data_IF_132187346155
#
_entry.id   IF_132187346155
#
_cell.length_a   1.000
_cell.length_b   1.000
_cell.length_c   1.000
_cell.angle_alpha   90.00
_cell.angle_beta   90.00
_cell.angle_gamma   90.00
#
_symmetry.space_group_name_H-M   'P 1'
#
loop_
_entity.id
_entity.type
_entity.pdbx_description
1 polymer ?
#
# COMPACT_ATOMS: atom_id res chain seq x y z
N UNK A 1 -27.80 -56.09 -30.84
CA UNK A 1 -28.53 -54.54 -30.68
C UNK A 1 -27.70 -53.96 -30.06
N UNK A 2 -27.32 -52.36 -30.07
CA UNK A 2 -26.76 -51.51 -28.97
C UNK A 2 -26.12 -50.54 -29.61
N UNK A 3 -26.85 -49.94 -30.05
CA UNK A 3 -26.36 -48.61 -30.88
C UNK A 3 -26.44 -47.59 -29.70
N UNK A 4 -25.39 -46.40 -29.24
CA UNK A 4 -25.67 -45.41 -29.14
C UNK A 4 -24.54 -44.45 -28.86
N UNK A 5 -23.83 -43.64 -29.84
CA UNK A 5 -22.41 -42.90 -29.17
C UNK A 5 -21.97 -42.09 -27.40
N UNK A 6 -21.26 -42.15 -27.77
CA UNK A 6 -20.51 -41.16 -26.02
C UNK A 6 -18.70 -41.27 -26.48
N UNK A 7 -18.04 -41.24 -27.22
CA UNK A 7 -16.61 -40.68 -26.39
C UNK A 7 -16.27 -39.57 -26.77
N UNK A 8 -16.86 -38.42 -27.47
CA UNK A 8 -16.56 -37.40 -27.79
C UNK A 8 -16.94 -35.93 -27.22
N UNK A 9 -18.42 -36.19 -26.26
CA UNK A 9 -18.91 -34.95 -25.70
C UNK A 9 -18.18 -35.18 -24.55
N UNK A 10 -17.96 -36.02 -23.84
CA UNK A 10 -17.25 -36.44 -22.11
C UNK A 10 -15.80 -35.43 -22.49
N UNK A 11 -14.92 -35.95 -23.33
CA UNK A 11 -13.66 -35.53 -24.02
C UNK A 11 -13.54 -34.05 -24.04
N UNK A 12 -14.79 -33.50 -24.70
CA UNK A 12 -14.95 -32.13 -25.15
C UNK A 12 -15.51 -30.99 -23.53
N UNK A 13 -16.15 -31.93 -23.16
CA UNK A 13 -16.09 -31.29 -21.89
C UNK A 13 -15.37 -31.24 -20.68
N UNK A 14 -14.33 -32.18 -20.34
CA UNK A 14 -13.20 -32.05 -19.93
C UNK A 14 -12.17 -30.68 -20.07
N UNK A 15 -11.82 -30.89 -21.28
CA UNK A 15 -11.03 -30.53 -21.67
C UNK A 15 -11.51 -28.48 -21.94
N UNK A 16 -12.85 -28.21 -22.25
CA UNK A 16 -13.22 -27.03 -21.79
C UNK A 16 -13.26 -26.60 -20.46
N UNK A 17 -13.49 -27.74 -19.51
CA UNK A 17 -13.67 -26.95 -18.21
C UNK A 17 -11.99 -27.06 -17.59
N UNK A 18 -11.44 -27.75 -18.34
CA UNK A 18 -9.70 -27.55 -18.01
C UNK A 18 -9.33 -26.07 -18.41
N UNK A 19 -9.77 -26.21 -19.59
CA UNK A 19 -9.08 -24.06 -20.52
C UNK A 19 -10.34 -23.36 -19.74
N UNK A 20 -11.25 -24.08 -19.31
CA UNK A 20 -11.96 -22.39 -18.25
C UNK A 20 -11.17 -22.23 -17.18
N UNK A 21 -10.77 -23.45 -16.15
CA UNK A 21 -10.53 -23.08 -15.17
C UNK A 21 -8.70 -22.46 -15.26
N UNK A 22 -7.79 -22.86 -15.84
CA UNK A 22 -6.30 -21.90 -16.46
C UNK A 22 -6.72 -21.05 -16.86
N UNK A 23 -7.80 -20.22 -17.39
CA UNK A 23 -7.82 -19.32 -18.19
C UNK A 23 -8.27 -18.28 -16.96
N UNK A 24 -9.09 -18.91 -16.19
CA UNK A 24 -9.73 -18.37 -14.82
C UNK A 24 -8.33 -18.27 -13.55
N UNK A 25 -7.75 -19.02 -13.68
CA UNK A 25 -6.58 -18.94 -12.53
C UNK A 25 -5.16 -17.88 -13.21
N UNK A 26 -4.96 -17.72 -14.63
CA UNK A 26 -4.24 -16.76 -15.10
C UNK A 26 -4.68 -15.02 -14.86
N UNK A 27 -5.79 -14.97 -15.01
CA UNK A 27 -6.59 -13.77 -14.92
C UNK A 27 -6.66 -13.15 -14.00
N UNK A 28 -6.24 -13.92 -12.33
CA UNK A 28 -6.81 -13.01 -11.23
C UNK A 28 -5.03 -12.98 -10.62
N UNK A 29 -4.06 -12.39 -11.16
CA UNK A 29 -2.58 -12.25 -10.79
C UNK A 29 -2.16 -11.00 -11.30
N UNK A 30 -3.16 -10.21 -11.48
CA UNK A 30 -2.48 -9.03 -11.72
C UNK A 30 -3.05 -8.14 -10.96
N UNK A 31 -1.76 -7.29 -10.13
CA UNK A 31 -1.93 -6.10 -8.82
C UNK A 31 -2.99 -4.82 -9.93
N UNK A 32 -3.32 -4.52 -9.22
CA UNK A 32 -4.01 -3.50 -9.59
C UNK A 32 -3.00 -1.86 -9.48
N UNK A 33 -2.33 -2.11 -10.80
CA UNK A 33 -0.99 -1.06 -11.15
C UNK A 33 -2.14 0.15 -11.77
N UNK A 34 -2.86 1.18 -10.56
CA UNK A 34 -2.99 2.03 -11.09
C UNK A 34 -2.24 3.33 -11.35
N UNK A 35 -1.92 4.06 -12.28
CA UNK A 35 -1.33 5.14 -11.53
C UNK A 35 -1.52 6.38 -10.84
N UNK A 36 -1.15 5.72 -9.34
CA UNK A 36 -2.02 5.96 -7.95
C UNK A 36 -1.55 5.38 -6.96
N UNK A 37 -0.67 4.75 -7.18
CA UNK A 37 -0.14 3.55 -5.99
C UNK A 37 1.19 4.81 -5.58
N UNK A 38 0.75 5.92 -4.56
CA UNK A 38 1.61 6.28 -4.50
C UNK A 38 2.21 5.54 -3.03
N UNK A 39 3.03 4.84 -3.01
CA UNK A 39 3.83 4.46 -1.87
C UNK A 39 4.21 5.22 -1.07
N UNK A 40 3.33 5.61 -0.06
CA UNK A 40 3.76 6.08 1.32
C UNK A 40 4.64 5.28 1.92
N UNK A 41 5.84 5.31 1.56
CA UNK A 41 6.91 5.04 2.67
C UNK A 41 6.56 5.14 3.72
N UNK A 42 6.44 4.42 4.49
CA UNK A 42 6.26 4.97 6.04
C UNK A 42 7.64 5.36 6.84
N UNK A 43 7.94 6.26 6.77
CA UNK A 43 9.16 7.35 7.01
C UNK A 43 8.77 8.23 8.22
N UNK A 44 9.37 7.69 9.60
CA UNK A 44 9.29 8.17 10.56
C UNK A 44 9.38 10.03 10.51
N UNK A 45 8.43 10.54 11.03
CA UNK A 45 8.98 12.01 11.04
C UNK A 45 10.14 12.28 11.49
N UNK A 46 10.64 13.39 11.18
CA UNK A 46 11.85 14.24 11.69
C UNK A 46 11.44 15.14 12.55
N UNK A 47 11.87 15.31 13.68
CA UNK A 47 11.37 16.18 14.95
C UNK A 47 12.34 16.96 14.97
N UNK A 48 12.45 18.59 14.86
CA UNK A 48 13.04 19.75 14.92
C UNK A 48 12.36 21.14 16.14
N UNK A 49 13.20 21.09 16.91
CA UNK A 49 12.93 22.37 17.91
C UNK A 49 14.19 23.65 17.93
N UNK A 50 13.30 24.57 17.87
CA UNK A 50 14.26 25.56 17.59
C UNK A 50 14.00 26.64 19.29
N UNK A 51 14.58 26.93 20.06
CA UNK A 51 14.68 27.73 21.49
C UNK A 51 15.41 29.29 20.94
N UNK A 52 14.37 30.00 21.65
CA UNK A 52 14.72 31.32 21.82
C UNK A 52 14.18 32.50 22.72
N UNK A 53 15.40 33.33 23.36
CA UNK A 53 16.56 33.18 23.66
C UNK A 53 17.50 31.84 23.70
N UNK A 54 18.76 31.46 23.84
CA UNK A 54 19.33 30.17 23.98
C UNK A 54 20.14 30.17 24.94
N UNK A 55 20.40 31.25 25.54
CA UNK A 55 21.19 31.27 26.72
C UNK A 55 21.20 32.92 27.46
N UNK A 56 20.96 33.11 28.85
CA UNK A 56 21.30 34.68 29.09
C UNK A 56 20.55 34.53 30.73
N UNK A 57 21.32 35.65 31.30
CA UNK A 57 20.60 35.52 33.20
C UNK A 57 19.64 35.62 33.21
N UNK A 58 19.67 34.58 34.88
CA UNK A 58 18.40 34.11 35.09
C UNK A 58 17.39 35.48 35.79
N UNK A 59 15.57 35.29 35.44
CA UNK A 59 15.33 34.50 35.16
C UNK A 59 14.79 34.39 33.80
N UNK A 60 14.97 34.24 33.06
CA UNK A 60 15.43 33.49 31.30
C UNK A 60 13.87 33.47 31.00
N UNK A 61 13.43 34.45 30.30
CA UNK A 61 12.30 33.75 28.75
C UNK A 61 11.95 33.38 27.98
N UNK A 62 12.48 31.93 27.58
CA UNK A 62 12.51 30.95 26.69
C UNK A 62 11.23 31.03 25.82
N UNK A 63 11.37 31.08 24.59
CA UNK A 63 10.18 30.43 23.64
C UNK A 63 10.64 29.21 22.52
N UNK A 64 10.28 28.12 22.61
CA UNK A 64 10.08 26.99 21.84
C UNK A 64 9.40 26.61 20.52
N UNK A 65 10.10 26.61 19.49
CA UNK A 65 8.97 25.99 18.03
C UNK A 65 9.37 24.82 17.80
N UNK A 66 8.60 24.41 17.11
CA UNK A 66 8.80 22.67 16.25
C UNK A 66 8.63 22.66 15.11
N UNK A 67 8.34 24.02 14.51
CA UNK A 67 7.12 24.39 13.06
C UNK A 67 8.37 23.67 12.02
N UNK A 68 9.87 23.66 12.42
CA UNK A 68 10.47 22.84 11.53
C UNK A 68 11.00 21.90 11.53
N UNK A 69 9.65 21.14 12.57
CA UNK A 69 9.78 18.99 12.21
C UNK A 69 8.87 18.90 10.86
N UNK A 70 9.29 17.67 10.05
CA UNK A 70 9.11 17.51 8.44
C UNK A 70 8.17 15.99 8.94
N UNK A 71 7.26 15.67 8.17
CA UNK A 71 6.90 13.84 7.74
C UNK A 71 6.70 13.99 6.49
N UNK A 72 7.46 12.67 5.68
CA UNK A 72 7.01 13.05 4.58
C UNK A 72 5.81 11.98 4.37
N UNK A 73 5.06 12.50 3.53
CA UNK A 73 4.08 11.63 2.87
C UNK A 73 2.50 11.01 4.27
N UNK A 74 2.38 12.03 5.28
CA UNK A 74 1.90 12.60 6.24
C UNK A 74 1.82 13.78 6.91
N UNK A 75 1.26 13.70 7.91
CA UNK A 75 0.87 15.07 8.69
C UNK A 75 1.24 14.68 10.45
N UNK A 76 2.09 15.82 11.05
CA UNK A 76 2.57 15.51 12.73
C UNK A 76 1.22 15.69 13.11
N UNK A 77 0.89 15.03 14.06
CA UNK A 77 -0.27 14.93 14.85
C UNK A 77 -0.23 14.98 16.14
N UNK A 78 1.14 15.86 16.89
CA UNK A 78 1.22 16.35 18.76
C UNK A 78 2.95 16.50 18.47
N UNK A 79 2.73 17.48 19.21
CA UNK A 79 4.00 17.69 20.09
C UNK A 79 4.11 18.18 21.68
N UNK A 80 5.06 17.20 22.55
CA UNK A 80 4.82 17.21 23.84
C UNK A 80 6.04 17.53 24.37
#
# INVERSE_FOLDING_TARGET
MGETGQPTRIRATAVVVIVGTVVLLAGACAPPSGPGSTTTVNTSPTAVIVADPTSGPAPLAVSFSGLSSTQPGGTITGHS
#
